data_IF_768892710356
#
_entry.id   IF_768892710356
#
_cell.length_a   1.000
_cell.length_b   1.000
_cell.length_c   1.000
_cell.angle_alpha   90.00
_cell.angle_beta   90.00
_cell.angle_gamma   90.00
#
_symmetry.space_group_name_H-M   'P 1'
#
loop_
_entity.id
_entity.type
_entity.pdbx_description
1 polymer ?
#
# COMPACT_ATOMS: atom_id res chain seq x y z
N UNK A 1 -13.82 -10.19 2.27
CA UNK A 1 -13.40 -10.56 3.39
C UNK A 1 -12.41 -10.01 3.51
N UNK A 2 -11.38 -10.00 4.83
CA UNK A 2 -10.66 -9.59 5.04
C UNK A 2 -9.16 -10.42 5.19
N UNK A 3 -8.42 -10.47 4.23
CA UNK A 3 -6.96 -11.33 4.80
C UNK A 3 -6.57 -11.36 5.81
N UNK A 4 -5.99 -12.40 6.78
CA UNK A 4 -5.28 -12.05 7.46
C UNK A 4 -4.15 -11.83 7.99
N UNK A 5 -2.94 -12.17 6.85
CA UNK A 5 -1.72 -12.37 6.68
C UNK A 5 -1.62 -10.53 5.84
N UNK A 6 -2.22 -9.55 5.48
CA UNK A 6 -1.97 -8.13 5.63
C UNK A 6 -2.72 -7.59 6.82
N UNK A 7 -3.44 -7.85 7.53
CA UNK A 7 -3.80 -7.51 9.13
C UNK A 7 -2.46 -6.85 9.74
N UNK A 8 -3.01 -5.71 9.92
CA UNK A 8 -1.76 -5.21 11.25
C UNK A 8 -2.59 -5.78 12.66
N UNK A 9 -1.96 -5.07 13.64
CA UNK A 9 -2.08 -4.52 14.84
C UNK A 9 -1.56 -3.69 15.35
N UNK A 10 -1.92 -3.38 16.83
CA UNK A 10 -1.54 -1.76 17.80
C UNK A 10 -0.11 -2.08 17.12
N UNK A 11 0.84 -3.11 17.59
CA UNK A 11 2.09 -3.07 17.77
C UNK A 11 2.92 -2.62 16.09
N UNK A 12 2.08 -3.66 15.51
CA UNK A 12 2.70 -4.01 13.81
C UNK A 12 1.27 -3.10 12.87
N UNK A 13 1.25 -2.06 12.87
CA UNK A 13 0.22 -1.69 12.14
C UNK A 13 0.43 -1.40 10.38
N UNK A 14 -0.26 -2.24 9.45
CA UNK A 14 0.20 -2.46 8.31
C UNK A 14 -0.29 -0.88 7.60
N UNK A 15 0.04 -0.78 6.49
CA UNK A 15 0.15 0.20 5.38
C UNK A 15 0.38 -0.16 4.25
N UNK A 16 -0.60 -0.31 3.21
CA UNK A 16 -0.93 -0.56 2.06
C UNK A 16 -0.74 0.68 0.87
N UNK A 17 0.01 -0.01 -0.11
CA UNK A 17 -0.25 0.92 -1.52
C UNK A 17 -0.90 -0.33 -2.84
N UNK A 18 -1.26 0.11 -3.46
CA UNK A 18 -1.89 -0.58 -4.79
C UNK A 18 -1.91 -0.05 -5.86
N UNK A 19 -1.37 -0.69 -6.87
CA UNK A 19 -1.35 -0.13 -8.48
C UNK A 19 -0.60 -0.56 -9.69
N UNK A 20 -0.02 0.53 -10.40
CA UNK A 20 0.91 -0.41 -11.22
C UNK A 20 2.22 0.74 -11.11
N UNK A 21 3.34 0.22 -9.95
CA UNK A 21 4.02 1.02 -9.24
C UNK A 21 5.13 1.31 -10.44
N UNK A 22 5.18 0.97 -11.44
CA UNK A 22 6.17 1.11 -12.76
C UNK A 22 6.06 2.84 -12.94
N UNK A 23 4.85 2.89 -12.87
CA UNK A 23 4.21 4.75 -13.32
C UNK A 23 4.60 5.49 -11.97
N UNK A 24 5.48 6.87 -12.71
CA UNK A 24 6.11 8.01 -11.03
C UNK A 24 4.57 8.22 -10.50
N UNK A 25 3.61 8.50 -11.46
CA UNK A 25 2.43 9.58 -10.96
C UNK A 25 1.94 8.82 -9.71
N UNK A 26 2.38 7.50 -9.51
CA UNK A 26 1.72 6.75 -8.44
C UNK A 26 2.56 7.08 -6.50
N UNK A 27 3.59 7.79 -7.09
CA UNK A 27 4.34 8.12 -5.47
C UNK A 27 4.59 6.92 -4.90
N UNK A 28 5.22 5.81 -5.63
CA UNK A 28 6.11 4.74 -4.69
C UNK A 28 7.52 5.13 -4.76
N UNK A 29 7.79 6.41 -4.68
CA UNK A 29 8.94 6.78 -4.15
C UNK A 29 8.75 7.38 -2.96
N UNK A 30 8.08 8.32 -2.60
CA UNK A 30 7.36 9.00 -1.86
C UNK A 30 6.49 7.69 -0.39
N UNK A 31 6.08 6.94 -0.42
CA UNK A 31 5.42 5.16 -0.06
C UNK A 31 6.84 5.03 0.49
N UNK A 32 7.68 4.61 -0.23
CA UNK A 32 9.13 4.03 0.25
C UNK A 32 9.39 5.02 1.47
N UNK A 33 9.80 6.44 1.17
CA UNK A 33 11.06 7.05 1.85
C UNK A 33 9.72 7.10 3.66
N UNK A 34 8.87 7.30 3.33
CA UNK A 34 8.26 7.50 4.70
C UNK A 34 8.71 6.08 5.43
N UNK A 35 8.93 4.51 5.30
CA UNK A 35 9.02 3.55 6.25
C UNK A 35 9.88 4.11 7.22
N UNK A 36 11.34 4.74 6.77
CA UNK A 36 11.65 5.03 8.00
C UNK A 36 11.46 6.07 9.14
N UNK A 37 10.56 6.85 8.76
CA UNK A 37 9.87 7.52 9.18
C UNK A 37 8.69 7.48 10.21
N UNK A 38 8.19 6.66 9.90
CA UNK A 38 6.63 5.90 10.64
C UNK A 38 7.53 4.93 11.59
N UNK A 39 8.77 3.91 11.08
CA UNK A 39 9.21 3.29 12.27
C UNK A 39 9.94 3.91 12.97
N UNK A 40 9.98 5.35 12.93
CA UNK A 40 10.52 6.21 13.78
C UNK A 40 9.61 6.24 15.24
N UNK A 41 8.75 6.12 15.37
CA UNK A 41 7.12 5.44 16.18
C UNK A 41 6.62 4.42 16.32
N UNK A 42 6.40 3.73 15.37
CA UNK A 42 5.90 2.68 15.00
C UNK A 42 7.13 1.35 14.39
N UNK A 43 7.62 0.95 15.51
CA UNK A 43 9.14 0.17 15.28
C UNK A 43 8.85 -0.95 14.20
N UNK A 44 7.18 -1.89 14.33
CA UNK A 44 6.77 -2.89 13.91
C UNK A 44 5.81 -2.48 12.78
N UNK A 45 5.63 -1.16 12.03
CA UNK A 45 5.28 -1.21 11.19
C UNK A 45 5.13 -1.84 9.94
N UNK A 46 4.46 -2.25 9.25
CA UNK A 46 4.56 -3.08 7.66
C UNK A 46 4.42 -2.35 7.12
N UNK A 47 4.50 -2.81 5.49
CA UNK A 47 4.42 -1.46 4.37
C UNK A 47 4.68 -2.49 3.53
N UNK A 48 3.21 -2.29 2.81
CA UNK A 48 2.84 -3.75 1.54
C UNK A 48 2.67 -2.58 0.48
N UNK A 49 3.27 -3.36 -0.85
CA UNK A 49 3.52 -2.89 -2.01
C UNK A 49 2.41 -3.85 -3.14
N UNK A 50 1.68 -3.68 -3.65
CA UNK A 50 0.75 -4.74 -4.43
C UNK A 50 0.13 -4.08 -5.79
N UNK A 51 0.23 -4.97 -6.10
CA UNK A 51 -0.64 -4.49 -7.99
C UNK A 51 0.65 -5.03 -8.97
N UNK A 52 0.59 -4.44 -10.13
CA UNK A 52 1.81 -4.52 -11.33
C UNK A 52 3.06 -3.69 -10.77
N UNK A 53 3.99 -4.72 -11.52
CA UNK A 53 5.57 -3.71 -11.32
C UNK A 53 6.24 -5.11 -12.26
N UNK A 54 7.54 -3.93 -12.51
CA UNK A 54 9.21 -4.74 -12.64
C UNK A 54 9.77 -5.43 -11.32
N UNK A 55 10.27 -6.15 -11.66
CA UNK A 55 11.05 -7.05 -10.44
C UNK A 55 12.03 -6.06 -10.12
N UNK A 56 13.22 -5.00 -10.86
CA UNK A 56 13.81 -3.76 -10.50
C UNK A 56 12.37 -3.32 -9.67
N UNK A 57 11.69 -2.78 -9.59
CA UNK A 57 10.54 -2.09 -8.92
C UNK A 57 10.46 -2.56 -7.48
N UNK A 58 10.18 -4.45 -7.52
CA UNK A 58 10.06 -5.10 -6.30
C UNK A 58 11.35 -5.00 -5.79
N UNK A 59 12.18 -5.12 -6.30
CA UNK A 59 13.85 -5.15 -6.02
C UNK A 59 13.76 -4.15 -4.67
N UNK A 60 13.66 -2.60 -5.77
CA UNK A 60 13.46 -1.69 -4.79
C UNK A 60 12.43 -1.53 -3.71
N UNK A 61 11.72 -1.67 -3.75
CA UNK A 61 10.83 -1.82 -2.47
C UNK A 61 10.91 -2.54 -1.32
N UNK A 62 11.35 -4.03 -1.64
CA UNK A 62 12.10 -4.83 -0.87
C UNK A 62 13.36 -4.64 0.03
N UNK A 63 14.23 -3.36 -0.91
CA UNK A 63 15.11 -2.91 -0.17
C UNK A 63 14.72 -2.04 0.88
N UNK A 64 13.96 -0.96 0.40
CA UNK A 64 13.19 0.24 1.10
C UNK A 64 12.80 -1.05 2.69
N UNK A 65 12.24 -2.15 2.54
CA UNK A 65 12.00 -2.44 3.40
C UNK A 65 10.11 -3.23 3.77
N UNK A 66 9.87 -2.91 2.39
CA UNK A 66 8.49 -2.92 2.38
C UNK A 66 8.24 -4.68 2.10
N UNK A 67 6.83 -5.09 2.12
CA UNK A 67 6.62 -6.43 1.91
C UNK A 67 6.19 -6.05 0.26
N UNK A 68 6.70 -7.38 -0.36
CA UNK A 68 6.13 -7.45 -2.28
C UNK A 68 4.88 -8.32 -2.17
N UNK A 69 4.03 -7.84 -2.35
CA UNK A 69 2.80 -8.50 -2.29
C UNK A 69 2.33 -9.39 -4.17
N UNK A 70 2.60 -8.17 -5.15
CA UNK A 70 2.35 -8.94 -6.54
C UNK A 70 0.57 -8.85 -6.99
N UNK A 71 0.63 -8.77 -8.39
CA UNK A 71 -0.40 -8.23 -8.84
C UNK A 71 -1.71 -9.21 -7.92
N UNK A 72 -2.67 -8.49 -8.56
CA UNK A 72 -4.31 -9.23 -7.27
C UNK A 72 -5.06 -8.75 -8.37
N UNK A 73 -6.29 -10.04 -8.20
CA UNK A 73 -7.68 -9.82 -9.07
C UNK A 73 -8.37 -9.06 -8.34
N UNK A 74 -9.46 -8.94 -8.82
CA UNK A 74 -10.42 -7.96 -8.35
C UNK A 74 -11.35 -8.13 -6.82
N UNK A 75 -11.26 -9.61 -6.03
CA UNK A 75 -11.82 -9.45 -5.30
C UNK A 75 -10.43 -9.70 -4.34
N UNK A 76 -9.27 -10.12 -4.79
CA UNK A 76 -7.78 -10.06 -3.70
C UNK A 76 -8.13 -8.34 -3.45
N UNK A 77 -8.13 -7.78 -4.32
CA UNK A 77 -8.05 -6.22 -4.15
C UNK A 77 -8.84 -5.73 -3.32
N UNK A 78 -10.06 -6.02 -3.14
CA UNK A 78 -10.87 -5.51 -2.13
C UNK A 78 -10.38 -6.16 -0.94
N UNK A 79 -9.94 -7.60 -0.64
CA UNK A 79 -9.52 -7.96 0.36
C UNK A 79 -8.41 -7.54 0.97
N UNK A 80 -7.50 -7.12 -0.18
CA UNK A 80 -6.24 -6.35 0.71
C UNK A 80 -6.56 -4.95 0.86
N UNK A 81 -7.34 -4.30 0.00
CA UNK A 81 -8.10 -2.52 0.92
C UNK A 81 -8.46 -2.53 2.14
N UNK A 82 -9.55 -4.11 2.76
CA UNK A 82 -9.86 -4.02 3.58
C UNK A 82 -8.83 -4.60 4.73
N UNK A 83 -8.15 -5.11 4.65
CA UNK A 83 -7.25 -5.51 5.93
C UNK A 83 -6.16 -4.41 6.22
N UNK A 84 -5.76 -4.13 5.24
CA UNK A 84 -4.92 -2.80 6.01
C UNK A 84 -5.39 -1.79 6.69
N UNK A 85 -4.75 -1.45 7.43
CA UNK A 85 -5.19 -0.27 8.76
C UNK A 85 -5.01 0.93 8.09
N UNK A 86 -3.84 0.94 6.73
CA UNK A 86 -3.88 2.50 6.55
C UNK A 86 -3.75 1.71 4.81
N UNK A 87 -5.00 2.75 3.81
CA UNK A 87 -4.32 2.55 2.27
C UNK A 87 -3.87 3.79 2.09
N UNK A 88 -2.47 3.98 1.76
CA UNK A 88 -2.07 5.50 1.34
C UNK A 88 -1.61 5.69 -0.60
N UNK A 89 -2.46 6.14 -0.68
CA UNK A 89 -2.25 6.82 -1.77
C UNK A 89 -1.71 7.90 -2.48
N UNK A 90 -0.43 7.70 -2.61
CA UNK A 90 0.58 9.08 -2.51
C UNK A 90 0.62 10.13 -4.08
N UNK A 91 -0.30 9.88 -4.60
CA UNK A 91 -0.13 10.29 -5.81
C UNK A 91 0.32 11.38 -6.27
N UNK A 92 1.21 11.46 -7.27
CA UNK A 92 1.54 13.25 -7.64
C UNK A 92 0.89 13.48 -9.03
N UNK A 93 -0.07 13.16 -9.52
CA UNK A 93 -1.13 13.60 -10.36
C UNK A 93 -1.86 12.89 -10.83
N UNK A 94 -3.03 13.04 -12.07
CA UNK A 94 -3.66 12.61 -12.76
C UNK A 94 -4.22 11.19 -12.39
N UNK A 95 -4.82 11.29 -11.46
CA UNK A 95 -6.12 10.22 -11.38
C UNK A 95 -6.97 10.62 -11.13
N UNK A 96 -7.98 9.52 -12.57
CA UNK A 96 -8.87 9.85 -13.27
C UNK A 96 -10.38 10.21 -12.46
N UNK A 97 -10.52 9.64 -11.20
CA UNK A 97 -11.58 10.43 -10.33
C UNK A 97 -11.24 10.07 -8.47
N UNK A 98 -10.40 9.35 -8.17
CA UNK A 98 -9.87 8.74 -6.97
C UNK A 98 -10.61 7.70 -7.11
N UNK A 99 -11.29 6.62 -7.43
CA UNK A 99 -11.93 5.79 -7.12
C UNK A 99 -11.83 4.74 -6.50
N UNK A 100 -10.31 4.39 -6.54
CA UNK A 100 -9.42 3.61 -5.54
C UNK A 100 -9.77 3.87 -4.38
N UNK A 101 -9.51 5.56 -3.94
CA UNK A 101 -10.02 5.91 -2.42
C UNK A 101 -11.07 5.61 -2.00
N UNK A 102 -12.06 5.73 -2.85
CA UNK A 102 -13.79 5.16 -2.79
C UNK A 102 -13.99 3.82 -1.89
N UNK A 103 -13.30 2.62 -3.21
CA UNK A 103 -13.19 1.42 -2.61
C UNK A 103 -12.25 1.22 -1.42
N UNK A 104 -10.80 2.35 -1.03
CA UNK A 104 -10.77 2.01 -0.04
C UNK A 104 -11.47 2.27 1.29
N UNK A 105 -12.16 3.26 1.44
CA UNK A 105 -13.12 4.07 2.00
C UNK A 105 -14.14 3.26 2.44
N UNK A 106 -14.80 2.28 1.35
CA UNK A 106 -15.65 1.29 1.44
C UNK A 106 -15.58 0.39 2.20
N UNK A 107 -14.18 -0.09 1.91
CA UNK A 107 -13.68 -1.00 2.57
C UNK A 107 -12.83 -1.23 4.20
N UNK A 108 -13.20 -0.08 4.71
CA UNK A 108 -13.21 0.42 6.11
C UNK A 108 -11.80 0.80 6.31
N UNK A 109 -10.86 1.28 5.53
CA UNK A 109 -9.37 1.33 5.47
C UNK A 109 -9.52 2.80 5.49
N UNK A 110 -8.79 3.11 7.05
CA UNK A 110 -8.50 4.33 7.13
C UNK A 110 -7.73 4.79 5.76
N UNK A 111 -7.86 6.13 4.91
CA UNK A 111 -7.11 6.45 4.26
C UNK A 111 -6.61 7.90 3.93
N UNK A 112 -5.18 7.62 3.13
CA UNK A 112 -3.91 8.52 3.38
C UNK A 112 -3.78 9.20 1.78
N UNK A 113 -4.29 10.44 1.41
CA UNK A 113 -4.09 10.94 -0.04
C UNK A 113 -3.57 12.46 -0.28
#
# INVERSE_FOLDING_TARGET
MPTRRWQGTEQAPTIGILGRMDEPRKGLDDFLDMIPLVRIRFAHARFLVAGRFSDRVAARAARAGAEVVGELDEAQKASFMSSVDVYCAPNLGGESFGIVLVEAMAAGAAVVA
#
